data_IF_598988506510
#
_entry.id   IF_598988506510
#
_cell.length_a   1.000
_cell.length_b   1.000
_cell.length_c   1.000
_cell.angle_alpha   90.00
_cell.angle_beta   90.00
_cell.angle_gamma   90.00
#
_symmetry.space_group_name_H-M   'P 1'
#
loop_
_entity.id
_entity.type
_entity.pdbx_description
1 polymer ?
#
# COMPACT_ATOMS: atom_id res chain seq x y z
N UNK A 1 -19.34 2.60 16.22
CA UNK A 1 -19.24 0.94 16.33
C UNK A 1 -20.32 0.35 18.08
N UNK A 2 -20.79 -0.83 17.54
CA UNK A 2 -21.45 -1.61 18.66
C UNK A 2 -20.39 -1.83 19.74
N UNK A 3 -20.56 -2.05 20.94
CA UNK A 3 -19.57 -1.71 22.46
C UNK A 3 -18.47 -3.42 22.20
N UNK A 4 -18.99 -4.41 21.63
CA UNK A 4 -18.43 -5.55 20.89
C UNK A 4 -17.88 -5.94 20.03
N UNK A 5 -18.07 -4.77 18.99
CA UNK A 5 -17.79 -5.15 18.19
C UNK A 5 -16.21 -4.37 17.63
N UNK A 6 -15.32 -5.13 16.61
CA UNK A 6 -14.21 -5.00 16.20
C UNK A 6 -14.06 -4.61 15.25
N UNK A 7 -12.94 -3.93 14.90
CA UNK A 7 -12.49 -2.98 13.96
C UNK A 7 -11.07 -4.05 13.42
N UNK A 8 -11.18 -4.53 12.71
CA UNK A 8 -9.74 -5.44 11.59
C UNK A 8 -9.23 -4.33 10.27
N UNK A 9 -7.94 -3.79 10.54
CA UNK A 9 -7.25 -3.28 9.68
C UNK A 9 -5.82 -3.80 8.80
N UNK A 10 -5.92 -3.64 7.89
CA UNK A 10 -4.79 -4.70 6.90
C UNK A 10 -4.27 -3.69 6.01
N UNK A 11 -2.91 -3.04 6.51
CA UNK A 11 -2.12 -1.69 5.72
C UNK A 11 -1.05 -2.17 5.46
N UNK A 12 -0.44 -1.60 4.49
CA UNK A 12 1.28 -1.56 4.38
C UNK A 12 1.86 -0.74 5.40
N UNK A 13 2.99 -0.73 5.91
CA UNK A 13 3.34 0.09 6.67
C UNK A 13 5.41 -0.21 6.64
N UNK A 14 5.78 1.54 7.02
CA UNK A 14 7.06 1.09 7.07
C UNK A 14 7.49 0.46 8.54
N UNK A 15 8.55 -0.29 9.11
CA UNK A 15 9.12 -0.53 9.74
C UNK A 15 9.33 0.10 11.15
N UNK A 16 9.75 1.55 11.08
CA UNK A 16 9.58 2.72 12.03
C UNK A 16 9.59 4.05 11.71
N UNK A 17 9.29 4.44 10.34
CA UNK A 17 8.89 5.90 10.00
C UNK A 17 7.36 5.76 9.91
N UNK A 18 6.75 6.96 10.14
CA UNK A 18 5.67 7.47 9.46
C UNK A 18 6.23 8.56 8.45
N UNK A 19 5.87 8.36 7.23
CA UNK A 19 5.72 10.02 6.50
C UNK A 19 4.80 10.07 5.76
N UNK A 20 4.60 11.54 5.50
CA UNK A 20 3.91 12.04 4.62
C UNK A 20 4.31 11.64 3.03
N UNK A 21 3.11 11.39 1.87
CA UNK A 21 4.03 11.28 0.92
C UNK A 21 4.04 12.77 -0.08
N UNK A 22 4.68 13.42 0.10
CA UNK A 22 4.87 14.69 -0.49
C UNK A 22 5.89 14.92 -1.59
N UNK A 23 5.39 15.70 -2.88
CA UNK A 23 6.19 15.73 -3.99
C UNK A 23 7.45 16.89 -3.82
N UNK A 24 8.89 16.55 -3.82
CA UNK A 24 9.31 17.38 -3.00
C UNK A 24 10.63 17.67 -4.69
N UNK A 25 10.52 16.54 -5.39
CA UNK A 25 11.24 17.02 -6.31
C UNK A 25 10.20 16.17 -7.83
N UNK A 26 11.46 15.87 -9.60
CA UNK A 26 10.61 15.43 -9.96
C UNK A 26 10.06 13.81 -10.33
N UNK A 27 11.52 12.77 -9.41
CA UNK A 27 11.78 11.91 -8.85
C UNK A 27 10.72 10.75 -8.39
N UNK A 28 9.77 11.87 -7.33
CA UNK A 28 8.82 11.68 -6.31
C UNK A 28 7.25 11.29 -7.23
N UNK A 29 7.89 10.17 -8.79
CA UNK A 29 6.94 9.59 -9.15
C UNK A 29 5.59 8.45 -8.24
N UNK A 30 6.01 7.93 -7.64
CA UNK A 30 5.22 7.41 -7.01
C UNK A 30 4.00 7.87 -6.38
N UNK A 31 4.56 9.16 -5.30
CA UNK A 31 3.57 10.01 -4.83
C UNK A 31 2.80 10.88 -6.03
N UNK A 32 3.20 11.47 -6.74
CA UNK A 32 2.76 12.51 -7.66
C UNK A 32 1.72 11.30 -8.62
N UNK A 33 1.59 9.92 -8.83
CA UNK A 33 0.60 9.35 -9.95
C UNK A 33 -0.16 8.40 -9.00
N UNK A 34 0.00 8.35 -7.74
CA UNK A 34 -0.43 7.22 -7.23
C UNK A 34 -1.04 7.27 -5.63
N UNK A 35 -0.36 8.01 -4.55
CA UNK A 35 -0.05 8.29 -3.43
C UNK A 35 -0.12 9.96 -2.94
N UNK A 36 -0.19 10.81 -3.62
CA UNK A 36 -0.64 12.35 -3.69
C UNK A 36 -1.93 12.19 -2.22
N UNK A 37 -1.21 12.87 -1.50
CA UNK A 37 -1.90 12.96 -0.31
C UNK A 37 -1.94 12.07 1.13
N UNK A 38 -1.20 10.75 0.70
CA UNK A 38 -1.60 10.32 1.66
C UNK A 38 -0.08 10.03 2.66
N UNK A 39 -0.29 8.88 3.48
CA UNK A 39 1.05 8.57 4.24
C UNK A 39 1.28 7.56 4.11
N UNK A 40 2.70 6.96 4.24
CA UNK A 40 2.89 5.94 5.04
C UNK A 40 2.85 5.75 6.32
N UNK A 41 2.41 4.29 6.68
CA UNK A 41 2.77 4.60 8.09
C UNK A 41 3.40 3.97 8.87
N UNK A 42 4.10 4.00 10.16
CA UNK A 42 5.11 3.21 10.82
C UNK A 42 4.10 1.97 11.23
N UNK A 43 4.68 1.01 11.82
CA UNK A 43 3.86 -0.02 12.26
C UNK A 43 3.03 -0.38 13.38
N UNK A 44 3.97 1.03 14.83
CA UNK A 44 3.23 1.56 15.49
C UNK A 44 2.04 2.60 15.53
N UNK A 45 1.44 2.47 14.27
CA UNK A 45 0.90 4.06 14.52
C UNK A 45 -0.38 4.30 15.31
N UNK A 46 -1.07 3.20 15.17
CA UNK A 46 -1.92 2.81 16.09
C UNK A 46 -2.02 3.39 17.97
N UNK A 47 -0.49 3.20 18.12
CA UNK A 47 -0.12 3.12 19.36
C UNK A 47 -0.15 4.54 20.16
N UNK A 48 -0.26 5.81 19.06
CA UNK A 48 -0.18 7.08 18.98
C UNK A 48 -1.95 7.76 18.86
N UNK A 49 -2.72 6.98 18.33
CA UNK A 49 -4.15 6.99 18.53
C UNK A 49 -5.05 6.17 19.18
N UNK A 50 -4.99 6.15 20.65
CA UNK A 50 -5.46 5.23 21.17
C UNK A 50 -6.81 6.32 22.17
N UNK A 51 -7.06 6.93 21.70
CA UNK A 51 -8.54 7.98 22.68
C UNK A 51 -9.52 6.83 22.57
N UNK A 52 -10.35 6.47 21.07
CA UNK A 52 -11.42 5.85 20.45
C UNK A 52 -11.47 4.73 20.63
N UNK A 53 -10.28 3.83 20.36
CA UNK A 53 -10.13 2.39 20.12
C UNK A 53 -8.28 1.99 20.84
N UNK A 54 -8.32 0.85 20.77
CA UNK A 54 -7.11 -0.05 21.47
C UNK A 54 -7.07 -1.03 20.51
N UNK A 55 -5.69 -1.43 20.59
CA UNK A 55 -5.29 -2.67 19.47
C UNK A 55 -5.49 -3.48 20.62
N UNK A 56 -6.02 -4.60 20.31
CA UNK A 56 -6.29 -5.94 20.96
C UNK A 56 -4.93 -6.92 20.22
N UNK A 57 -5.13 -6.74 19.42
CA UNK A 57 -4.01 -7.81 18.57
C UNK A 57 -3.03 -7.42 17.29
N UNK A 58 -1.63 -7.43 17.08
CA UNK A 58 -1.24 -7.02 15.46
C UNK A 58 -0.40 -8.30 15.09
N UNK A 59 -0.48 -8.50 14.38
CA UNK A 59 0.15 -9.42 12.88
C UNK A 59 1.15 -8.84 12.04
N UNK A 60 2.65 -8.80 12.20
CA UNK A 60 3.12 -8.77 10.68
C UNK A 60 3.53 -9.51 9.98
N UNK A 61 3.08 -9.10 8.53
CA UNK A 61 2.78 -10.13 7.40
C UNK A 61 4.77 -9.92 6.47
N UNK A 62 5.31 -10.52 6.89
CA UNK A 62 6.92 -10.15 5.88
C UNK A 62 6.61 -10.01 4.50
N UNK A 63 7.04 -8.91 4.01
CA UNK A 63 6.70 -7.85 2.73
C UNK A 63 7.39 -8.44 1.59
N UNK A 64 7.68 -9.66 1.58
CA UNK A 64 7.93 -10.34 0.53
C UNK A 64 6.82 -11.29 -0.19
N UNK A 65 5.54 -11.50 0.59
CA UNK A 65 4.59 -11.56 0.51
C UNK A 65 3.79 -11.28 -0.62
N UNK A 66 3.92 -9.45 0.10
CA UNK A 66 3.42 -8.47 -1.17
C UNK A 66 4.24 -7.92 -2.02
N UNK A 67 5.56 -8.19 -2.53
CA UNK A 67 6.44 -8.59 -3.68
C UNK A 67 6.10 -10.27 -4.46
N UNK A 68 5.31 -10.92 -3.82
CA UNK A 68 5.08 -11.69 -4.40
C UNK A 68 3.30 -11.00 -5.72
N UNK A 69 3.06 -11.02 -4.67
CA UNK A 69 1.27 -10.38 -5.05
C UNK A 69 1.82 -9.41 -5.80
N UNK A 70 2.20 -7.89 -6.22
CA UNK A 70 2.91 -7.42 -7.05
C UNK A 70 2.82 -7.79 -8.27
N UNK A 71 4.20 -8.69 -8.13
CA UNK A 71 4.45 -9.79 -9.33
C UNK A 71 3.47 -10.46 -10.14
N UNK A 72 2.53 -10.85 -9.62
CA UNK A 72 1.34 -11.69 -9.75
C UNK A 72 0.37 -11.07 -10.69
N UNK A 73 -0.20 -9.62 -9.98
CA UNK A 73 -0.96 -8.79 -10.56
C UNK A 73 -0.03 -8.29 -11.62
N UNK A 74 0.91 -7.70 -12.00
CA UNK A 74 1.92 -7.38 -12.93
C UNK A 74 1.81 -8.21 -14.66
N UNK A 75 2.36 -9.52 -13.94
CA UNK A 75 1.54 -10.85 -15.09
C UNK A 75 0.49 -10.73 -15.21
N UNK A 76 -0.53 -10.57 -14.46
CA UNK A 76 -2.08 -10.88 -14.70
C UNK A 76 -2.56 -9.62 -15.77
N UNK A 77 -1.60 -8.03 -15.55
CA UNK A 77 -1.99 -7.15 -16.32
C UNK A 77 -1.07 -7.68 -17.63
N UNK A 78 0.01 -7.89 -17.59
CA UNK A 78 0.99 -8.05 -18.99
C UNK A 78 -0.57 -9.17 -19.99
N UNK A 79 -0.62 -10.04 -19.52
CA UNK A 79 -1.66 -11.38 -20.32
C UNK A 79 -2.74 -10.68 -20.32
N UNK A 80 -3.42 -9.93 -19.67
CA UNK A 80 -4.37 -9.00 -20.04
C UNK A 80 -4.67 -7.45 -20.80
N UNK A 81 -3.42 -6.98 -20.98
CA UNK A 81 -2.75 -5.99 -21.71
C UNK A 81 -3.71 -5.40 -22.19
N UNK A 82 -4.03 -5.60 -23.42
CA UNK A 82 -5.19 -5.17 -24.77
C UNK A 82 -6.79 -4.86 -24.19
N UNK A 83 -7.33 -5.46 -23.20
CA UNK A 83 -8.35 -5.12 -22.41
C UNK A 83 -8.20 -3.99 -21.35
N UNK A 84 -7.11 -4.08 -20.79
CA UNK A 84 -6.56 -2.89 -19.63
C UNK A 84 -6.26 -1.67 -20.18
N UNK A 85 -5.99 -1.61 -20.98
CA UNK A 85 -5.60 -0.72 -22.39
C UNK A 85 -6.86 -0.07 -22.75
N UNK A 86 -7.55 -0.70 -23.28
CA UNK A 86 -9.09 -0.18 -23.42
C UNK A 86 -9.71 0.72 -22.27
N UNK A 87 -9.69 -0.31 -21.24
CA UNK A 87 -10.50 0.29 -19.59
C UNK A 87 -9.37 1.66 -19.52
N UNK A 88 -8.25 2.08 -19.20
CA UNK A 88 -7.67 2.98 -18.83
C UNK A 88 -7.45 3.98 -20.14
N UNK A 89 -7.53 4.02 -20.97
CA UNK A 89 -7.54 4.84 -22.32
C UNK A 89 -8.76 5.17 -22.41
N UNK A 90 -10.04 4.97 -21.56
CA UNK A 90 -11.13 5.49 -21.43
C UNK A 90 -11.50 6.33 -20.15
N UNK A 91 -10.80 6.18 -19.24
CA UNK A 91 -10.64 7.13 -17.89
C UNK A 91 -9.81 8.11 -17.95
N UNK A 92 -8.46 7.90 -18.83
CA UNK A 92 -7.65 9.04 -18.93
C UNK A 92 -6.98 9.08 -20.10
N UNK A 93 -6.62 11.01 -20.39
CA UNK A 93 -6.77 11.49 -21.81
C UNK A 93 -5.07 10.97 -22.43
N UNK A 94 -4.19 10.82 -21.84
CA UNK A 94 -3.01 10.06 -22.13
C UNK A 94 -3.02 8.36 -22.49
N UNK A 95 -3.11 8.76 -24.17
CA UNK A 95 -3.26 6.97 -24.42
C UNK A 95 -1.79 6.08 -24.16
N UNK A 96 -2.14 4.43 -23.39
CA UNK A 96 -1.40 3.94 -23.00
C UNK A 96 -0.02 4.24 -22.05
N UNK A 97 -0.47 5.93 -21.62
CA UNK A 97 0.75 6.41 -20.73
C UNK A 97 0.40 5.16 -18.76
N UNK A 98 -0.91 5.88 -18.94
CA UNK A 98 -1.50 4.97 -17.50
C UNK A 98 -0.82 3.43 -17.32
N UNK A 99 -1.53 2.39 -18.56
CA UNK A 99 -0.62 1.21 -18.55
C UNK A 99 1.03 1.13 -18.31
N UNK A 100 1.71 1.84 -18.38
CA UNK A 100 2.97 1.35 -18.56
C UNK A 100 3.06 2.54 -17.41
N UNK A 101 2.93 3.31 -16.30
CA UNK A 101 2.76 3.78 -14.90
C UNK A 101 2.24 2.29 -14.46
N UNK A 102 1.38 2.08 -14.32
CA UNK A 102 0.89 0.59 -13.63
C UNK A 102 1.70 -0.32 -13.91
N UNK A 103 2.24 -0.71 -14.87
CA UNK A 103 3.48 -1.54 -14.70
C UNK A 103 4.72 -1.31 -14.22
N UNK A 104 4.98 0.02 -13.97
CA UNK A 104 6.33 0.61 -13.53
C UNK A 104 5.93 0.36 -11.58
N UNK A 105 4.74 0.89 -11.57
CA UNK A 105 4.24 0.47 -10.06
C UNK A 105 4.41 -0.74 -9.84
N UNK A 106 4.36 -1.89 -10.25
CA UNK A 106 3.80 -2.91 -9.65
C UNK A 106 5.36 -3.73 -9.51
N UNK A 107 6.06 -3.39 -10.30
CA UNK A 107 7.69 -3.77 -10.62
C UNK A 107 8.59 -3.08 -9.16
N UNK A 108 7.89 -1.32 -8.99
CA UNK A 108 8.54 -0.76 -7.33
C UNK A 108 8.02 -1.32 -6.42
N UNK A 109 6.53 -1.76 -6.65
CA UNK A 109 6.36 -2.50 -4.90
C UNK A 109 6.92 -3.88 -5.15
N UNK A 110 6.70 -4.50 -6.13
CA UNK A 110 7.34 -5.99 -6.15
C UNK A 110 9.05 -5.60 -5.31
N UNK A 111 10.08 -4.48 -6.12
CA UNK A 111 11.24 -3.89 -5.43
C UNK A 111 11.34 -3.66 -4.04
N UNK A 112 10.28 -2.86 -3.84
CA UNK A 112 10.25 -2.28 -2.13
C UNK A 112 9.97 -3.49 -1.12
N UNK A 113 8.90 -4.03 -1.29
CA UNK A 113 9.01 -5.11 -0.17
C UNK A 113 10.02 -5.94 -0.13
N UNK A 114 11.05 -6.10 -1.02
CA UNK A 114 11.89 -7.28 -0.90
C UNK A 114 12.85 -6.66 -0.05
N UNK A 115 13.11 -5.46 0.00
CA UNK A 115 14.03 -4.67 0.75
C UNK A 115 13.95 -5.43 2.21
N UNK A 116 15.63 -5.72 2.75
CA UNK A 116 16.00 -6.21 4.19
C UNK A 116 15.02 -7.42 3.99
N UNK A 117 15.02 -8.28 3.32
CA UNK A 117 14.03 -9.76 3.09
C UNK A 117 12.77 -9.81 3.62
N UNK A 118 12.12 -8.40 3.20
CA UNK A 118 10.60 -8.12 3.81
C UNK A 118 10.19 -7.89 4.85
N UNK A 119 11.13 -7.25 5.39
CA UNK A 119 11.27 -6.25 6.99
C UNK A 119 11.28 -5.02 6.90
N UNK A 120 11.69 -4.22 5.92
CA UNK A 120 11.67 -3.15 6.05
C UNK A 120 10.39 -2.15 5.63
N UNK A 121 9.66 -2.62 4.79
CA UNK A 121 8.13 -2.60 4.06
C UNK A 121 7.20 -3.69 4.48
N UNK A 122 6.24 -4.07 4.92
CA UNK A 122 5.61 -5.01 4.75
C UNK A 122 4.17 -4.32 5.67
N UNK A 123 3.63 -5.42 5.84
CA UNK A 123 1.91 -5.53 5.65
C UNK A 123 1.39 -5.74 7.42
N UNK A 124 1.04 -5.19 8.34
CA UNK A 124 0.47 -5.09 9.08
C UNK A 124 -1.06 -5.34 9.55
N UNK A 125 -1.26 -6.11 10.56
CA UNK A 125 -2.67 -6.58 10.33
C UNK A 125 -3.07 -6.08 12.15
N UNK A 126 -4.03 -5.69 11.79
CA UNK A 126 -4.75 -4.96 13.48
C UNK A 126 -5.71 -5.32 13.46
N UNK A 127 -6.21 -5.68 15.03
CA UNK A 127 -7.18 -5.59 15.27
C UNK A 127 -7.73 -4.95 16.52
N UNK A 128 -9.06 -4.15 16.34
CA UNK A 128 -9.02 -3.16 17.60
C UNK A 128 -10.43 -3.13 17.68
N UNK A 129 -10.52 -2.64 18.90
CA UNK A 129 -11.67 -2.82 19.75
C UNK A 129 -12.25 -1.05 20.50
N UNK A 130 -13.36 -0.97 20.59
CA UNK A 130 -13.67 0.12 21.41
C UNK A 130 -13.31 0.60 22.71
N UNK A 131 -12.63 1.17 22.85
CA UNK A 131 -11.96 2.26 24.03
C UNK A 131 -13.22 2.14 25.23
N UNK A 132 -13.02 1.51 26.66
CA UNK A 132 -14.15 1.45 27.49
C UNK A 132 -13.76 3.00 28.56
#
# INVERSE_FOLDING_TARGET
>A
MVDDAKLFVHIFCHRQSAYLYEIQNEWDWMTKYFFTGGIMPSKDIFEFFDEDLTVVKSWQINGEHYSKTSKAWLKNMDKNSRIIKQILNHHYDEQNIWFYRWRIFFLTCEEFFKINNGKEWFVSHYLLKKKN
#
